data_IF_648923914709
#
_entry.id   IF_648923914709
#
_cell.length_a   1.000
_cell.length_b   1.000
_cell.length_c   1.000
_cell.angle_alpha   90.00
_cell.angle_beta   90.00
_cell.angle_gamma   90.00
#
_symmetry.space_group_name_H-M   'P 1'
#
loop_
_entity.id
_entity.type
_entity.pdbx_description
1 polymer ?
#
# COMPACT_ATOMS: atom_id res chain seq x y z
N UNK A 1 3.22 2.24 18.12
CA UNK A 1 3.53 0.65 17.79
C UNK A 1 4.33 0.79 16.34
N UNK A 2 5.41 0.25 16.26
CA UNK A 2 5.94 -0.50 15.18
C UNK A 2 5.29 -2.15 15.05
N UNK A 3 4.90 -2.74 14.89
CA UNK A 3 4.91 -4.17 14.35
C UNK A 3 6.50 -4.52 13.22
N UNK A 4 6.94 -5.83 14.26
CA UNK A 4 8.05 -6.03 13.73
C UNK A 4 7.63 -6.74 11.95
N UNK A 5 8.08 -5.94 10.85
CA UNK A 5 8.38 -6.44 10.25
C UNK A 5 9.11 -7.32 8.96
N UNK A 6 9.50 -7.48 9.65
CA UNK A 6 11.63 -7.79 9.04
C UNK A 6 12.24 -6.86 8.48
N UNK A 7 13.75 -7.39 7.88
CA UNK A 7 14.95 -6.36 7.68
C UNK A 7 13.56 -5.39 6.00
N UNK A 8 14.03 -4.40 5.92
CA UNK A 8 13.42 -3.34 5.29
C UNK A 8 13.34 -2.29 5.09
N UNK A 9 12.35 -1.22 4.13
CA UNK A 9 12.37 0.02 3.95
C UNK A 9 12.06 0.79 5.43
N UNK A 10 12.56 1.88 6.02
CA UNK A 10 12.33 2.22 7.35
C UNK A 10 10.55 2.55 7.66
N UNK A 11 9.53 2.76 6.50
CA UNK A 11 8.27 3.06 6.28
C UNK A 11 7.68 1.69 6.93
N UNK A 12 8.36 0.43 6.98
CA UNK A 12 7.26 -0.59 7.46
C UNK A 12 6.77 -1.03 8.55
N UNK A 13 5.68 -1.33 8.91
CA UNK A 13 5.05 -1.01 10.09
C UNK A 13 4.82 0.00 10.64
N UNK A 14 4.93 1.44 10.30
CA UNK A 14 4.74 2.56 10.79
C UNK A 14 3.40 3.30 9.74
N UNK A 15 2.86 3.73 10.54
CA UNK A 15 1.63 5.17 9.92
C UNK A 15 2.10 5.68 8.84
N UNK A 16 1.30 5.39 7.95
CA UNK A 16 1.90 6.71 6.56
C UNK A 16 1.46 7.83 6.90
N UNK A 17 2.18 8.67 7.05
CA UNK A 17 1.61 10.39 7.11
C UNK A 17 0.58 10.21 6.09
N UNK A 18 -0.72 11.64 6.21
CA UNK A 18 -1.47 11.97 5.08
C UNK A 18 -0.26 12.99 4.33
N UNK A 19 -0.22 11.98 2.91
CA UNK A 19 0.67 12.74 1.99
C UNK A 19 -0.33 13.35 0.74
N UNK A 20 0.40 14.54 0.50
CA UNK A 20 -0.34 14.97 -0.69
C UNK A 20 -0.06 13.99 -2.27
N UNK A 21 -1.05 14.04 -2.57
CA UNK A 21 -1.56 13.40 -4.14
C UNK A 21 -1.78 13.94 -5.11
N UNK A 22 -2.22 14.14 -6.33
CA UNK A 22 -2.43 14.87 -7.68
C UNK A 22 -3.79 14.84 -7.15
N UNK A 23 -4.50 13.91 -7.16
CA UNK A 23 -5.90 13.52 -6.79
C UNK A 23 -6.60 14.04 -5.47
N UNK A 24 -5.34 14.41 -4.47
CA UNK A 24 -5.84 14.99 -3.23
C UNK A 24 -4.95 14.78 -2.05
N UNK A 25 -5.75 14.15 -0.78
CA UNK A 25 -4.85 13.59 -0.01
C UNK A 25 -5.37 12.19 0.21
N UNK A 26 -4.09 11.32 0.60
CA UNK A 26 -4.14 10.01 0.97
C UNK A 26 -5.41 9.48 1.94
N UNK A 27 -5.23 10.20 2.92
CA UNK A 27 -6.52 9.61 4.12
C UNK A 27 -8.27 9.87 3.41
N UNK A 28 -7.68 10.77 2.05
CA UNK A 28 -9.24 11.13 1.70
C UNK A 28 -9.93 9.59 1.05
N UNK A 29 -8.66 8.80 0.17
CA UNK A 29 -9.02 7.71 -0.20
C UNK A 29 -8.78 6.58 0.80
N UNK A 30 -8.71 6.63 2.44
CA UNK A 30 -8.66 5.51 3.18
C UNK A 30 -10.03 5.49 3.67
N UNK A 31 -11.22 6.54 3.60
CA UNK A 31 -12.57 6.11 4.24
C UNK A 31 -13.39 5.40 4.29
N UNK A 32 -12.91 4.50 2.81
CA UNK A 32 -13.68 2.98 2.99
C UNK A 32 -13.25 1.82 3.80
N UNK A 33 -12.73 1.93 4.71
CA UNK A 33 -11.46 1.02 6.00
C UNK A 33 -11.21 -0.20 5.26
N UNK A 34 -10.76 0.35 3.57
CA UNK A 34 -10.13 -0.97 3.00
C UNK A 34 -8.67 -0.64 3.03
N UNK A 35 -7.75 -2.02 2.18
CA UNK A 35 -6.44 -1.59 2.38
C UNK A 35 -6.01 -0.73 0.72
N UNK A 36 -5.01 -0.46 0.85
CA UNK A 36 -4.27 0.65 -0.38
C UNK A 36 -3.06 0.21 -0.80
N UNK A 37 -3.12 0.10 -2.25
CA UNK A 37 -1.67 0.15 -2.67
C UNK A 37 -1.53 1.71 -3.37
N UNK A 38 -0.55 2.36 -3.20
CA UNK A 38 -0.15 4.01 -3.46
C UNK A 38 0.67 3.42 -4.71
N UNK A 39 0.61 3.20 -5.79
CA UNK A 39 1.82 3.04 -6.26
C UNK A 39 2.09 4.10 -7.41
N UNK A 40 3.57 4.59 -7.29
CA UNK A 40 3.57 5.46 -7.96
C UNK A 40 4.64 5.61 -9.56
N UNK A 41 4.58 3.75 -9.98
CA UNK A 41 5.48 3.17 -10.95
C UNK A 41 3.93 3.01 -12.13
N UNK A 42 3.06 2.56 -11.64
CA UNK A 42 2.09 2.30 -12.69
C UNK A 42 2.10 1.04 -12.68
N UNK A 43 2.69 0.37 -12.55
CA UNK A 43 3.52 -0.98 -13.26
C UNK A 43 2.52 -2.37 -12.14
N UNK A 44 2.06 -1.94 -10.88
CA UNK A 44 1.81 -2.86 -10.36
C UNK A 44 0.52 -3.17 -10.35
N UNK A 45 0.02 -4.68 -9.89
CA UNK A 45 -1.40 -4.46 -9.80
C UNK A 45 -1.79 -5.55 -8.47
N UNK A 46 -3.04 -5.24 -8.21
CA UNK A 46 -3.92 -5.93 -6.93
C UNK A 46 -4.83 -7.11 -7.69
N UNK A 47 -5.08 -7.12 -8.81
CA UNK A 47 -5.64 -8.06 -9.53
C UNK A 47 -6.09 -9.52 -8.30
N UNK A 48 -6.96 -9.60 -8.00
CA UNK A 48 -7.61 -10.63 -6.99
C UNK A 48 -8.06 -10.47 -5.96
N UNK A 49 -7.42 -8.93 -5.28
CA UNK A 49 -7.58 -8.44 -4.03
C UNK A 49 -8.39 -7.20 -4.31
N UNK A 50 -8.77 -6.74 -5.22
CA UNK A 50 -9.12 -5.57 -5.56
C UNK A 50 -11.03 -5.35 -4.81
N UNK A 51 -11.44 -6.64 -4.34
CA UNK A 51 -12.54 -5.93 -3.79
C UNK A 51 -12.28 -5.39 -2.25
N UNK A 52 -10.92 -5.66 -1.58
CA UNK A 52 -10.47 -5.39 -0.68
C UNK A 52 -8.93 -4.16 -0.39
N UNK A 53 -8.41 -4.41 -1.43
CA UNK A 53 -7.47 -3.24 -1.68
C UNK A 53 -7.74 -1.87 -2.69
N UNK A 54 -7.60 -1.04 -2.50
CA UNK A 54 -8.31 0.28 -3.29
C UNK A 54 -6.42 0.24 -3.99
N UNK A 55 -6.34 0.44 -5.63
CA UNK A 55 -5.31 0.76 -6.32
C UNK A 55 -5.14 1.96 -6.66
N UNK A 56 -4.10 2.71 -6.35
CA UNK A 56 -4.22 4.17 -6.59
C UNK A 56 -2.34 4.22 -7.70
N UNK A 57 -2.85 4.64 -8.59
CA UNK A 57 -1.72 5.21 -9.40
C UNK A 57 -1.47 6.76 -9.50
N UNK A 58 -0.78 7.41 -8.65
CA UNK A 58 -0.32 8.07 -8.03
C UNK A 58 0.83 8.69 -7.61
N UNK A 59 1.32 9.94 -8.00
CA UNK A 59 3.03 10.27 -7.45
C UNK A 59 2.58 11.66 -6.46
N UNK A 60 3.49 11.50 -5.69
CA UNK A 60 3.78 12.34 -3.81
C UNK A 60 5.43 12.70 -4.23
N UNK A 61 5.17 13.81 -3.84
CA UNK A 61 6.89 14.41 -3.75
C UNK A 61 7.19 14.23 -2.16
N UNK A 62 6.17 14.05 -1.28
CA UNK A 62 6.43 13.44 -0.24
C UNK A 62 6.64 12.15 0.32
N UNK A 63 6.57 11.24 -0.72
CA UNK A 63 7.31 9.71 -0.83
C UNK A 63 7.91 9.38 -1.56
N UNK A 64 9.28 9.14 -0.75
CA UNK A 64 10.30 8.47 -1.33
C UNK A 64 10.44 6.94 -1.76
N UNK A 65 9.40 6.28 -1.98
CA UNK A 65 9.50 5.08 -2.87
C UNK A 65 8.62 4.64 -3.78
N UNK A 66 9.16 3.76 -4.57
CA UNK A 66 8.40 3.60 -5.67
C UNK A 66 7.11 2.95 -5.59
N UNK A 67 6.42 2.17 -4.43
CA UNK A 67 4.92 2.08 -4.27
C UNK A 67 5.08 1.38 -2.66
N UNK A 68 4.02 2.10 -2.17
CA UNK A 68 3.41 1.29 -0.77
C UNK A 68 2.30 0.78 -0.43
N UNK A 69 2.10 -0.43 0.14
CA UNK A 69 0.80 -1.15 0.42
C UNK A 69 0.85 -0.63 2.33
N UNK A 70 -0.84 0.43 1.47
CA UNK A 70 -1.20 0.52 3.15
C UNK A 70 -2.53 -0.37 3.49
N UNK A 71 -2.25 -1.29 5.37
CA UNK A 71 -3.47 -1.66 5.52
C UNK A 71 -4.61 -0.81 5.93
N UNK A 72 -5.49 -1.62 5.91
CA UNK A 72 -6.69 -0.36 6.56
C UNK A 72 -7.19 0.84 7.54
N UNK A 73 -5.79 0.02 8.56
CA UNK A 73 -5.36 1.23 9.88
C UNK A 73 -4.49 2.01 9.29
N UNK A 74 -4.30 2.36 8.28
CA UNK A 74 -3.12 3.29 7.51
C UNK A 74 -1.23 3.18 7.69
N UNK A 75 -1.15 1.69 8.17
CA UNK A 75 0.26 0.91 8.20
C UNK A 75 0.67 0.40 7.17
N UNK A 76 2.00 1.19 6.83
CA UNK A 76 2.38 0.23 5.75
C UNK A 76 3.07 -1.22 6.08
N UNK A 77 2.64 -2.18 4.99
CA UNK A 77 2.97 -3.35 4.86
C UNK A 77 3.62 -3.93 3.98
N UNK A 78 3.52 -3.19 3.11
CA UNK A 78 4.84 -2.89 2.29
C UNK A 78 5.37 -2.11 1.08
N UNK A 79 6.91 -2.32 1.03
CA UNK A 79 7.16 -1.35 0.24
C UNK A 79 8.15 -1.69 -1.25
N UNK A 80 7.81 -1.26 -2.22
CA UNK A 80 8.59 -1.84 -3.65
C UNK A 80 8.23 -1.64 -4.68
N UNK A 81 8.42 -1.92 -5.68
CA UNK A 81 8.32 -2.41 -6.90
C UNK A 81 8.30 -3.55 -7.64
N UNK A 82 8.52 -4.64 -6.92
CA UNK A 82 8.39 -5.90 -7.65
C UNK A 82 7.09 -6.66 -7.52
N UNK A 83 6.43 -7.03 -8.49
CA UNK A 83 4.90 -7.80 -8.14
C UNK A 83 5.08 -8.74 -7.64
N UNK A 84 6.34 -9.44 -7.49
CA UNK A 84 6.08 -11.08 -6.84
C UNK A 84 5.61 -10.88 -5.30
N UNK A 85 7.16 -9.87 -4.89
CA UNK A 85 6.66 -9.79 -3.36
C UNK A 85 5.29 -8.82 -2.78
N UNK A 86 5.05 -7.87 -4.05
CA UNK A 86 3.91 -7.36 -3.38
C UNK A 86 2.21 -8.77 -3.46
N UNK A 87 2.40 -9.52 -4.42
CA UNK A 87 1.74 -11.00 -4.04
C UNK A 87 1.81 -11.32 -2.87
N UNK A 88 3.12 -11.71 -2.50
CA UNK A 88 3.59 -12.41 -1.18
C UNK A 88 2.43 -11.48 0.10
N UNK A 89 2.76 -10.70 0.15
CA UNK A 89 2.23 -8.88 1.07
C UNK A 89 1.12 -9.37 0.95
N UNK A 90 -0.03 -9.29 0.15
CA UNK A 90 -1.21 -9.05 -0.13
C UNK A 90 -2.04 -10.30 0.19
N UNK A 91 -0.93 -11.53 0.31
CA UNK A 91 -1.72 -12.80 0.89
C UNK A 91 -1.27 -13.01 2.00
N UNK A 92 -0.76 -11.88 2.56
CA UNK A 92 -0.38 -12.54 4.31
C UNK A 92 -0.92 -11.62 4.85
N UNK A 93 -1.27 -10.05 4.74
CA UNK A 93 -2.14 -9.18 5.08
C UNK A 93 -3.34 -9.37 4.37
N UNK A 94 -3.98 -9.70 3.05
CA UNK A 94 -5.45 -9.47 3.04
C UNK A 94 -6.01 -10.87 2.42
N UNK A 95 -5.46 -12.12 3.03
CA UNK A 95 -5.72 -13.67 2.97
C UNK A 95 -5.41 -13.98 1.51
N UNK A 96 -6.49 -14.96 0.62
CA UNK A 96 -6.30 -15.65 -0.85
C UNK A 96 -6.77 -14.63 -1.84
N UNK A 97 -6.64 -14.32 -2.91
CA UNK A 97 -7.09 -13.94 -3.87
C UNK A 97 -8.73 -14.85 -3.97
N UNK A 98 -9.64 -13.79 -4.51
CA UNK A 98 -10.43 -14.07 -4.94
C UNK A 98 -10.94 -14.32 -6.21
N UNK A 99 -11.59 -15.46 -7.00
CA UNK A 99 -11.21 -16.07 -8.57
C UNK A 99 -12.39 -14.81 -9.15
#
# INVERSE_FOLDING_TARGET
>A
VRYDFGEGHDLLGRRLRDVGLKRGRLYELMHGGRGLLLDQTGRLSVAGWADRVDHVVDVSEELDVPAALLRPDGHVAWVGDDQQDLLNQLRKWFGTAAS
#
